data_IF_304012042714
#
_entry.id   IF_304012042714
#
_cell.length_a   1.000
_cell.length_b   1.000
_cell.length_c   1.000
_cell.angle_alpha   90.00
_cell.angle_beta   90.00
_cell.angle_gamma   90.00
#
_symmetry.space_group_name_H-M   'P 1'
#
loop_
_entity.id
_entity.type
_entity.pdbx_description
1 polymer ?
#
# COMPACT_ATOMS: atom_id res chain seq x y z
N UNK A 1 21.51 -9.98 0.91
CA UNK A 1 20.79 -8.83 0.05
C UNK A 1 20.38 -7.74 0.78
N UNK A 2 20.37 -6.41 0.67
CA UNK A 2 20.09 -5.54 1.42
C UNK A 2 18.21 -5.43 1.40
N UNK A 3 17.84 -5.02 2.32
CA UNK A 3 16.27 -4.74 2.09
C UNK A 3 15.64 -3.57 0.72
N UNK A 4 16.42 -2.67 1.40
CA UNK A 4 16.20 -1.77 0.02
C UNK A 4 16.52 -2.34 -1.67
N UNK A 5 17.90 -3.45 -1.52
CA UNK A 5 17.43 -3.79 -3.12
C UNK A 5 16.60 -4.46 -2.91
N UNK A 6 16.31 -5.42 -2.76
CA UNK A 6 14.71 -6.53 -2.64
C UNK A 6 13.93 -5.44 -2.70
N UNK A 7 13.53 -4.53 -1.94
CA UNK A 7 12.44 -3.83 -2.53
C UNK A 7 12.57 -2.66 -3.65
N UNK A 8 13.56 -2.41 -4.18
CA UNK A 8 13.61 -1.87 -5.61
C UNK A 8 13.21 -3.01 -6.69
N UNK A 9 13.87 -4.14 -6.33
CA UNK A 9 13.59 -5.60 -7.15
C UNK A 9 12.16 -5.78 -7.61
N UNK A 10 11.31 -5.87 -6.56
CA UNK A 10 9.68 -5.95 -6.39
C UNK A 10 8.58 -5.04 -6.68
N UNK A 11 9.63 -3.47 -6.73
CA UNK A 11 8.96 -2.65 -7.03
C UNK A 11 8.95 -2.51 -9.18
N UNK A 12 10.50 -3.02 -9.69
CA UNK A 12 10.21 -2.62 -11.07
C UNK A 12 9.77 -3.99 -11.28
N UNK A 13 9.90 -4.90 -10.79
CA UNK A 13 9.31 -6.10 -10.89
C UNK A 13 7.50 -6.17 -11.17
N UNK A 14 6.88 -4.95 -10.16
CA UNK A 14 5.42 -5.06 -10.28
C UNK A 14 5.47 -4.12 -11.36
N UNK A 15 6.00 -2.98 -11.78
CA UNK A 15 5.78 -1.96 -12.98
C UNK A 15 6.00 -2.58 -14.20
N UNK A 16 6.60 -3.86 -14.33
CA UNK A 16 7.37 -4.46 -15.99
C UNK A 16 5.72 -4.92 -16.04
N UNK A 17 5.51 -5.91 -15.07
CA UNK A 17 4.08 -7.18 -14.92
C UNK A 17 3.00 -5.70 -15.46
N UNK A 18 2.55 -4.47 -14.85
CA UNK A 18 1.71 -3.46 -15.43
C UNK A 18 2.03 -3.28 -16.98
N UNK A 19 3.15 -2.80 -17.22
CA UNK A 19 3.74 -2.59 -18.52
C UNK A 19 3.13 -3.75 -19.42
N UNK A 20 4.26 -4.84 -19.38
CA UNK A 20 3.77 -5.83 -20.50
C UNK A 20 2.54 -6.49 -20.91
N UNK A 21 1.56 -6.36 -19.61
CA UNK A 21 0.28 -7.09 -19.39
C UNK A 21 -0.53 -6.63 -19.86
N UNK A 22 -0.37 -4.90 -19.78
CA UNK A 22 -1.67 -3.48 -20.33
C UNK A 22 -2.58 -4.12 -18.88
N UNK A 23 -2.21 -3.85 -17.29
CA UNK A 23 -3.03 -4.37 -16.71
C UNK A 23 -2.65 -3.08 -15.48
N UNK A 24 -3.79 -3.03 -14.69
CA UNK A 24 -3.11 -2.65 -13.68
C UNK A 24 -2.58 -3.18 -12.30
N UNK A 25 -1.48 -2.73 -11.84
CA UNK A 25 -0.89 -3.16 -10.60
C UNK A 25 -0.63 -2.34 -9.71
N UNK A 26 -0.33 -3.20 -8.64
CA UNK A 26 -0.46 -2.64 -7.16
C UNK A 26 0.73 -3.52 -6.31
N UNK A 27 1.62 -2.42 -5.42
CA UNK A 27 2.31 -2.16 -4.12
C UNK A 27 1.09 -2.93 -3.16
N UNK A 28 2.30 -3.43 -2.09
CA UNK A 28 1.44 -3.49 -0.68
C UNK A 28 1.68 -2.46 -0.27
N UNK A 29 1.23 -2.22 1.05
CA UNK A 29 1.52 -0.84 1.90
C UNK A 29 2.63 -0.82 1.57
N UNK A 30 3.38 0.72 1.63
CA UNK A 30 4.82 0.79 1.63
C UNK A 30 4.79 1.67 2.89
N UNK A 31 6.04 1.81 3.82
CA UNK A 31 6.06 3.12 4.76
C UNK A 31 6.63 4.01 3.97
N UNK A 32 6.69 5.25 4.96
CA UNK A 32 7.26 6.87 4.60
C UNK A 32 8.70 6.40 4.21
N UNK A 33 9.38 5.67 4.62
CA UNK A 33 10.70 5.42 4.36
C UNK A 33 10.90 4.59 2.92
N UNK A 34 10.09 3.58 3.18
CA UNK A 34 9.87 2.87 1.51
C UNK A 34 9.51 3.75 0.02
N UNK A 35 8.46 4.21 0.28
CA UNK A 35 8.04 5.74 -0.63
C UNK A 35 9.21 6.20 -0.63
N UNK A 36 10.01 7.13 0.23
CA UNK A 36 11.11 7.84 -0.18
C UNK A 36 12.30 6.83 -0.85
N UNK A 37 12.35 6.13 -0.84
CA UNK A 37 12.89 5.11 -1.77
C UNK A 37 12.43 4.45 -3.33
N UNK A 38 11.35 4.78 -2.96
CA UNK A 38 10.52 4.84 -4.63
C UNK A 38 10.71 5.80 -5.33
N UNK A 39 10.86 6.87 -4.70
CA UNK A 39 10.79 8.59 -5.33
C UNK A 39 11.73 8.78 -5.78
N UNK A 40 13.18 7.72 -5.46
CA UNK A 40 14.37 8.27 -6.01
C UNK A 40 14.38 7.40 -7.19
N UNK A 41 13.75 6.24 -7.55
CA UNK A 41 13.62 5.65 -8.82
C UNK A 41 13.05 6.30 -9.85
N UNK A 42 12.37 7.44 -9.55
CA UNK A 42 11.80 8.18 -10.93
C UNK A 42 12.01 7.79 -12.16
N UNK A 43 13.10 7.85 -12.69
CA UNK A 43 14.06 7.66 -13.31
C UNK A 43 13.81 6.21 -14.03
N UNK A 44 13.69 4.95 -13.95
CA UNK A 44 13.95 4.19 -13.61
C UNK A 44 12.40 3.55 -13.96
N UNK A 45 11.40 4.34 -13.58
CA UNK A 45 9.46 3.92 -13.36
C UNK A 45 9.41 4.70 -14.61
N UNK A 46 9.73 5.42 -15.65
CA UNK A 46 9.68 6.30 -15.94
C UNK A 46 8.75 5.58 -17.11
N UNK A 47 8.94 4.89 -17.36
CA UNK A 47 8.12 3.64 -18.67
C UNK A 47 7.01 3.49 -18.45
N UNK A 48 6.08 4.18 -17.43
CA UNK A 48 4.95 3.44 -17.26
C UNK A 48 4.75 4.60 -15.83
N UNK A 49 3.39 5.09 -15.87
CA UNK A 49 2.93 6.18 -15.28
C UNK A 49 2.28 5.38 -13.71
N UNK A 50 2.65 6.24 -12.76
CA UNK A 50 2.12 5.76 -11.60
C UNK A 50 1.58 6.56 -10.54
N UNK A 51 0.28 6.40 -9.62
CA UNK A 51 0.15 7.11 -8.19
C UNK A 51 0.11 6.73 -7.19
N UNK A 52 0.44 7.22 -6.25
CA UNK A 52 0.16 6.82 -5.12
C UNK A 52 -0.91 7.24 -3.90
N UNK A 53 -1.78 6.21 -2.90
CA UNK A 53 -2.93 6.09 -2.12
C UNK A 53 -2.95 5.38 -0.57
N UNK A 54 -3.15 5.93 0.08
CA UNK A 54 -3.10 5.12 1.87
C UNK A 54 -4.93 5.17 1.98
N UNK A 55 -6.13 5.40 1.22
CA UNK A 55 -7.04 5.54 1.59
C UNK A 55 -7.35 6.96 1.71
N UNK A 56 -7.04 7.48 2.74
CA UNK A 56 -7.04 9.31 2.70
C UNK A 56 -5.43 10.24 2.53
N UNK A 57 -6.25 11.19 2.50
CA UNK A 57 -5.42 11.97 2.12
C UNK A 57 -3.93 12.27 3.42
N UNK A 58 -4.32 12.26 4.57
CA UNK A 58 -3.60 11.98 5.63
C UNK A 58 -2.91 10.81 6.28
N UNK A 59 -2.79 9.73 5.11
CA UNK A 59 -2.42 8.01 5.43
C UNK A 59 -0.77 8.45 5.32
N UNK A 60 0.26 7.81 6.52
CA UNK A 60 1.52 7.67 5.86
C UNK A 60 1.91 6.78 5.08
N UNK A 61 0.78 5.38 5.25
CA UNK A 61 0.80 4.51 4.48
C UNK A 61 0.62 4.51 3.80
N UNK A 62 1.36 4.43 2.12
CA UNK A 62 0.42 3.86 0.75
C UNK A 62 0.95 3.16 0.08
N UNK A 63 -0.25 2.64 -1.17
CA UNK A 63 0.10 1.77 -2.08
C UNK A 63 0.38 2.50 -3.23
N UNK A 64 1.22 2.23 -4.07
CA UNK A 64 1.49 2.70 -5.32
C UNK A 64 0.88 1.52 -6.44
N UNK A 65 0.12 2.48 -7.28
CA UNK A 65 -0.79 1.66 -8.51
C UNK A 65 0.21 2.22 -9.90
N UNK A 66 0.26 1.24 -10.74
CA UNK A 66 0.83 0.68 -11.51
C UNK A 66 -0.07 1.47 -13.32
N UNK A 67 0.00 1.77 -13.75
CA UNK A 67 -1.52 2.48 -15.15
C UNK A 67 -1.49 3.69 -14.96
N UNK A 68 -2.43 3.94 -15.70
CA UNK A 68 -3.38 5.22 -15.65
C UNK A 68 -4.36 5.23 -16.46
N UNK A 69 -5.66 5.93 -16.06
CA UNK A 69 -6.53 5.79 -17.25
C UNK A 69 -6.71 5.98 -18.68
N UNK A 70 -5.68 6.63 -18.62
CA UNK A 70 -5.33 7.24 -20.23
C UNK A 70 -4.03 6.89 -20.70
N UNK A 71 -3.57 5.42 -20.25
CA UNK A 71 -3.11 4.46 -20.62
C UNK A 71 -4.16 2.93 -21.03
N UNK A 72 -4.86 2.44 -20.36
CA UNK A 72 -5.72 1.58 -20.18
C UNK A 72 -7.39 1.93 -20.30
N UNK A 73 -7.70 2.68 -20.69
CA UNK A 73 -9.67 3.67 -20.60
C UNK A 73 -10.20 3.05 -19.92
N UNK A 74 -9.84 3.14 -18.25
CA UNK A 74 -10.54 2.60 -17.28
C UNK A 74 -10.32 3.30 -16.15
N UNK A 75 -10.96 3.81 -14.69
CA UNK A 75 -9.98 4.02 -13.72
C UNK A 75 -10.36 2.40 -12.85
N UNK A 76 -9.18 1.34 -12.01
CA UNK A 76 -9.13 0.72 -11.86
C UNK A 76 -9.32 0.97 -10.19
N UNK A 77 -9.26 2.38 -9.45
CA UNK A 77 -8.88 2.45 -8.22
C UNK A 77 -8.19 2.11 -7.40
N UNK A 78 -8.11 2.01 -6.19
CA UNK A 78 -7.08 1.29 -5.29
C UNK A 78 -7.90 0.68 -4.38
N UNK A 79 -7.43 -0.83 -4.50
CA UNK A 79 -7.72 -2.03 -3.68
C UNK A 79 -8.11 -1.59 -2.44
N UNK A 80 -8.03 -1.15 -1.89
CA UNK A 80 -8.13 -0.27 -0.55
C UNK A 80 -9.39 -0.51 0.32
N UNK A 81 -9.69 -0.88 1.34
CA UNK A 81 -11.06 -1.11 2.45
C UNK A 81 -10.51 -0.87 3.41
N UNK A 82 -11.85 0.19 4.02
CA UNK A 82 -11.55 0.99 5.22
C UNK A 82 -12.52 0.10 6.24
N UNK A 83 -12.19 -0.74 7.39
CA UNK A 83 -12.73 -0.82 8.60
C UNK A 83 -12.30 -0.09 9.84
N UNK A 84 -14.12 0.17 9.93
CA UNK A 84 -14.34 0.86 11.41
C UNK A 84 -14.10 -0.29 12.48
N UNK A 85 -13.24 -0.34 13.56
CA UNK A 85 -13.45 -0.81 14.62
C UNK A 85 -14.10 0.13 16.11
N UNK A 86 -15.09 -0.34 16.80
CA UNK A 86 -15.34 -0.22 17.42
C UNK A 86 -15.80 -1.12 18.98
N UNK A 87 -15.86 -0.46 19.62
CA UNK A 87 -16.64 -1.42 21.43
C UNK A 87 -17.97 -1.68 21.36
N UNK A 88 -18.83 -2.43 21.52
CA UNK A 88 -19.70 -2.65 21.52
C UNK A 88 -20.22 -1.82 22.74
N UNK A 89 -19.77 -1.87 23.77
CA UNK A 89 -20.29 -0.56 25.36
C UNK A 89 -19.14 -0.18 25.43
N UNK A 90 -18.89 1.38 24.83
CA UNK A 90 -17.45 1.90 25.70
C UNK A 90 -17.69 2.33 27.40
N UNK A 91 -18.57 2.03 27.69
CA UNK A 91 -18.87 1.66 29.11
C UNK A 91 -17.65 0.56 29.59
N UNK A 92 -17.57 -0.08 28.96
CA UNK A 92 -17.34 -2.02 29.52
C UNK A 92 -15.87 -1.95 29.07
N UNK A 93 -15.64 -1.51 27.96
CA UNK A 93 -14.68 -1.21 27.04
C UNK A 93 -13.14 -1.23 27.73
N UNK A 94 -12.16 -1.92 27.37
CA UNK A 94 -10.74 -1.51 28.05
C UNK A 94 -10.47 -0.27 27.22
N UNK A 95 -8.98 0.59 27.67
CA UNK A 95 -9.04 1.30 26.79
C UNK A 95 -7.87 0.68 25.35
N UNK A 96 -8.77 0.55 24.68
CA UNK A 96 -7.47 -0.22 23.53
C UNK A 96 -6.67 0.70 22.79
N UNK A 97 -5.65 -0.08 22.53
CA UNK A 97 -4.26 1.19 21.86
C UNK A 97 -3.86 0.27 20.45
N UNK A 98 -3.00 1.12 19.95
CA UNK A 98 -2.66 0.70 18.62
C UNK A 98 -2.13 -1.04 18.64
N UNK A 99 -1.40 -1.21 19.41
CA UNK A 99 -0.94 -2.34 20.05
C UNK A 99 -1.81 -3.87 19.53
N UNK A 100 -3.06 -3.17 20.37
CA UNK A 100 -3.91 -4.32 20.57
C UNK A 100 -4.82 -4.44 19.23
N UNK A 101 -4.99 -3.54 18.54
CA UNK A 101 -5.43 -3.61 17.00
C UNK A 101 -4.64 -4.49 16.49
N UNK A 102 -3.69 -3.68 16.42
CA UNK A 102 -2.01 -4.68 15.53
C UNK A 102 -2.15 -5.76 15.52
N UNK A 103 -2.07 -6.12 17.05
CA UNK A 103 -1.70 -7.75 17.43
C UNK A 103 -2.59 -8.48 17.21
N UNK A 104 -4.21 -8.06 17.09
CA UNK A 104 -5.64 -8.97 16.29
C UNK A 104 -5.33 -9.18 15.36
N UNK A 105 -5.08 -8.30 14.61
CA UNK A 105 -4.97 -8.06 13.00
C UNK A 105 -4.27 -9.27 12.24
N UNK A 106 -3.06 -9.32 13.15
CA UNK A 106 -1.41 -10.28 12.80
C UNK A 106 -1.99 -11.03 13.09
N UNK A 107 -2.43 -11.51 14.39
CA UNK A 107 -3.32 -13.34 14.96
C UNK A 107 -4.41 -13.47 14.15
N UNK A 108 -4.63 -13.00 12.87
CA UNK A 108 -5.76 -13.61 11.97
C UNK A 108 -4.79 -13.71 11.05
N UNK A 109 -3.54 -13.83 11.05
CA UNK A 109 -2.39 -14.64 9.94
C UNK A 109 -2.54 -12.91 9.02
N UNK A 110 -3.14 -11.86 9.09
CA UNK A 110 -3.00 -11.18 8.15
C UNK A 110 -1.25 -10.58 8.52
N UNK A 111 -0.48 -10.41 7.17
CA UNK A 111 1.22 -9.33 7.27
C UNK A 111 0.74 -8.31 7.14
N UNK A 112 1.50 -7.50 8.37
CA UNK A 112 1.91 -5.74 7.89
C UNK A 112 1.71 -5.10 6.88
N UNK A 113 2.20 -5.89 5.99
CA UNK A 113 2.24 -5.02 4.93
C UNK A 113 0.95 -5.15 4.10
N UNK A 114 0.11 -5.67 4.31
CA UNK A 114 -1.29 -5.83 3.39
C UNK A 114 -1.93 -5.01 4.58
N UNK A 115 -1.47 -3.65 5.85
CA UNK A 115 -2.15 -3.10 6.37
C UNK A 115 -2.11 -1.65 6.15
N UNK A 116 -2.74 -0.81 6.52
CA UNK A 116 -2.39 0.57 5.57
C UNK A 116 -2.22 1.01 7.28
N UNK A 117 -2.78 2.38 7.65
CA UNK A 117 -2.76 3.20 8.82
C UNK A 117 -3.72 3.01 9.53
N UNK A 118 -4.07 3.06 11.25
CA UNK A 118 -4.80 2.13 12.29
C UNK A 118 -5.01 3.34 13.43
#
# INVERSE_FOLDING_TARGET
MNEEQLLKRKIIDTANQAFNHNIYTYTNFLSINELSSVNKMSNELSFIPYDEWGGNPVCERKIIRFGSEELYGYDAGYPISTIRISPLSVKFAEQLNHRDYLGAIMNLGIERELVGDI
#
